data_IF_428923773762
#
_entry.id   IF_428923773762
#
_cell.length_a   1.000
_cell.length_b   1.000
_cell.length_c   1.000
_cell.angle_alpha   90.00
_cell.angle_beta   90.00
_cell.angle_gamma   90.00
#
_symmetry.space_group_name_H-M   'P 1'
#
loop_
_entity.id
_entity.type
_entity.pdbx_description
1 polymer ?
#
# COMPACT_ATOMS: atom_id res chain seq x y z
N UNK A 1 11.33 -12.51 20.51
CA UNK A 1 11.44 -12.29 19.30
C UNK A 1 10.96 -11.04 18.39
N UNK A 2 12.09 -10.76 17.92
CA UNK A 2 11.80 -9.41 16.67
C UNK A 2 11.55 -10.29 15.15
N UNK A 3 10.66 -9.30 14.92
CA UNK A 3 10.08 -9.57 13.06
C UNK A 3 10.91 -8.62 12.63
N UNK A 4 11.23 -8.49 11.59
CA UNK A 4 11.67 -7.61 10.37
C UNK A 4 11.41 -8.02 9.15
N UNK A 5 11.60 -6.79 8.56
CA UNK A 5 11.53 -7.26 6.91
C UNK A 5 13.15 -7.64 6.21
N UNK A 6 12.75 -8.64 5.80
CA UNK A 6 14.26 -9.14 5.22
C UNK A 6 14.27 -8.68 4.03
N UNK A 7 13.26 -8.50 3.10
CA UNK A 7 13.60 -7.99 1.72
C UNK A 7 12.13 -7.55 1.06
N UNK A 8 12.58 -6.53 0.36
CA UNK A 8 11.71 -5.88 -0.35
C UNK A 8 11.52 -5.74 -1.89
N UNK A 9 10.57 -5.90 -2.98
CA UNK A 9 10.40 -5.83 -3.82
C UNK A 9 10.69 -4.74 -4.63
N UNK A 10 10.42 -3.74 -3.80
CA UNK A 10 10.56 -2.09 -4.02
C UNK A 10 11.75 -1.68 -3.23
N UNK A 11 12.00 -0.40 -3.51
CA UNK A 11 13.18 0.10 -2.61
C UNK A 11 12.44 0.09 -0.95
N UNK A 12 11.02 0.37 -0.81
CA UNK A 12 11.14 0.15 0.61
C UNK A 12 9.68 -0.31 1.00
N UNK A 13 8.93 -1.03 1.76
CA UNK A 13 7.72 -1.41 1.99
C UNK A 13 7.30 -0.45 3.11
N UNK A 14 5.80 -0.95 2.55
CA UNK A 14 4.63 0.41 3.60
C UNK A 14 4.31 -0.83 4.70
N UNK A 15 4.61 -1.04 5.82
CA UNK A 15 3.73 -1.73 7.05
C UNK A 15 2.52 -1.65 7.07
N UNK A 16 2.08 -2.29 7.16
CA UNK A 16 0.80 -2.76 7.35
C UNK A 16 0.54 -3.92 8.50
N UNK A 17 -0.93 -4.24 9.10
CA UNK A 17 -1.13 -5.08 10.35
C UNK A 17 -0.66 -5.24 11.43
N UNK A 18 -0.45 -3.57 12.14
CA UNK A 18 -0.40 -3.71 13.42
C UNK A 18 -1.65 -4.25 14.35
N UNK A 19 -2.83 -4.48 13.88
CA UNK A 19 -3.97 -5.18 14.48
C UNK A 19 -3.67 -6.81 14.65
N UNK A 20 -2.93 -6.80 14.02
CA UNK A 20 -2.59 -8.64 14.06
C UNK A 20 -2.08 -9.14 15.56
N UNK A 21 -1.12 -7.93 15.80
CA UNK A 21 -0.68 -8.21 17.00
C UNK A 21 -1.24 -8.08 18.50
N UNK A 22 -2.94 -8.12 18.43
CA UNK A 22 -4.04 -7.70 19.40
C UNK A 22 -3.98 -9.01 20.15
N UNK A 23 -4.05 -8.84 21.57
CA UNK A 23 -3.74 -10.46 22.76
C UNK A 23 -2.28 -10.86 22.49
N UNK A 24 -1.23 -10.06 21.56
CA UNK A 24 0.46 -10.52 22.07
C UNK A 24 0.72 -9.81 22.75
N UNK A 25 2.17 -10.23 23.65
CA UNK A 25 2.72 -9.46 24.38
C UNK A 25 3.40 -8.67 23.40
N UNK A 26 3.35 -7.15 23.06
CA UNK A 26 3.81 -6.55 22.11
C UNK A 26 5.05 -5.68 22.92
N UNK A 27 6.36 -5.71 22.76
CA UNK A 27 7.72 -4.85 23.40
C UNK A 27 7.56 -3.39 22.33
N UNK A 28 7.63 -3.86 21.39
CA UNK A 28 7.96 -2.92 20.34
C UNK A 28 7.57 -3.04 19.08
N UNK A 29 6.56 -2.03 18.44
CA UNK A 29 6.22 -2.05 17.26
C UNK A 29 6.10 -0.80 16.04
N UNK A 30 6.30 -0.98 14.74
CA UNK A 30 5.80 -0.05 13.85
C UNK A 30 4.33 0.20 13.76
N UNK A 31 3.88 1.59 13.87
CA UNK A 31 2.67 1.72 13.48
C UNK A 31 2.26 1.60 11.80
N UNK A 32 1.22 1.26 11.47
CA UNK A 32 0.59 1.09 10.46
C UNK A 32 1.03 2.25 8.95
N UNK A 33 0.92 2.13 7.78
CA UNK A 33 0.92 3.42 6.84
C UNK A 33 2.39 3.86 7.02
N UNK A 34 3.77 3.31 7.41
CA UNK A 34 5.17 3.92 7.95
C UNK A 34 5.64 3.12 6.58
N UNK A 35 6.91 3.49 6.03
CA UNK A 35 7.82 3.39 5.16
C UNK A 35 9.26 2.62 5.40
N UNK A 36 9.46 1.23 5.73
CA UNK A 36 10.46 0.18 6.03
C UNK A 36 11.21 0.35 5.17
N UNK A 37 12.69 0.48 5.40
CA UNK A 37 13.66 0.19 4.31
C UNK A 37 14.45 -1.34 4.84
N UNK A 38 14.77 -2.42 4.29
CA UNK A 38 15.23 -3.77 4.53
C UNK A 38 16.93 -3.44 4.92
N UNK A 39 17.67 -4.24 5.48
CA UNK A 39 16.96 -5.05 6.73
C UNK A 39 16.37 -4.18 7.76
N UNK A 40 14.82 -3.82 8.31
CA UNK A 40 14.39 -3.12 9.55
C UNK A 40 13.47 -3.91 10.03
N UNK A 41 13.58 -3.64 11.16
CA UNK A 41 12.37 -4.37 12.44
C UNK A 41 11.17 -3.83 12.23
N UNK A 42 10.04 -4.72 12.54
CA UNK A 42 8.47 -4.06 12.58
C UNK A 42 7.91 -4.32 13.94
N UNK A 43 8.44 -5.53 14.56
CA UNK A 43 7.59 -5.78 16.08
C UNK A 43 8.83 -6.47 16.76
N UNK A 44 8.76 -6.33 17.93
CA UNK A 44 9.53 -7.24 19.13
C UNK A 44 8.01 -7.61 20.18
N UNK A 45 8.20 -8.74 19.72
CA UNK A 45 7.51 -9.86 20.73
C UNK A 45 7.87 -10.37 21.94
N UNK A 46 7.41 -10.84 23.07
CA UNK A 46 7.34 -11.84 23.57
C UNK A 46 6.34 -13.02 23.84
N UNK A 47 7.05 -14.25 24.80
CA UNK A 47 6.62 -15.40 24.82
C UNK A 47 5.44 -16.07 23.80
N UNK A 48 6.08 -15.94 22.49
CA UNK A 48 4.84 -15.80 20.74
C UNK A 48 5.45 -17.37 20.78
N UNK A 49 4.40 -18.58 20.60
CA UNK A 49 4.32 -19.97 20.10
C UNK A 49 4.62 -19.66 18.60
N UNK A 50 5.48 -20.82 17.95
CA UNK A 50 6.19 -20.62 16.78
C UNK A 50 5.07 -21.17 15.52
N UNK A 51 3.74 -21.43 15.95
CA UNK A 51 2.67 -21.96 14.91
C UNK A 51 1.75 -20.11 14.56
N UNK A 52 1.53 -19.61 15.87
CA UNK A 52 1.10 -17.75 16.01
C UNK A 52 1.93 -17.53 14.89
N UNK A 53 3.36 -17.47 15.30
CA UNK A 53 4.24 -16.67 14.94
C UNK A 53 4.24 -16.91 13.29
N UNK A 54 4.30 -18.29 12.43
CA UNK A 54 4.25 -18.60 11.31
C UNK A 54 2.71 -18.18 10.68
N UNK A 55 1.50 -17.86 11.27
CA UNK A 55 0.42 -17.57 10.85
C UNK A 55 0.15 -16.05 10.64
N UNK A 56 0.91 -15.48 11.68
CA UNK A 56 1.48 -14.02 11.92
C UNK A 56 2.32 -13.75 10.55
N UNK A 57 2.87 -14.46 10.11
CA UNK A 57 4.14 -13.70 9.07
C UNK A 57 3.58 -14.12 7.86
N UNK A 58 2.72 -15.34 7.59
CA UNK A 58 2.08 -15.45 6.58
C UNK A 58 0.82 -14.49 5.99
N UNK A 59 0.13 -13.87 7.10
CA UNK A 59 -0.29 -12.88 7.00
C UNK A 59 -0.02 -11.47 6.64
N UNK A 60 1.05 -11.05 7.74
CA UNK A 60 1.69 -10.37 7.44
C UNK A 60 2.21 -9.79 5.69
N UNK A 61 2.29 -10.51 5.40
CA UNK A 61 3.50 -10.86 4.09
C UNK A 61 2.60 -10.19 3.18
N UNK A 62 1.57 -11.21 2.81
CA UNK A 62 0.19 -10.35 2.26
C UNK A 62 -0.17 -8.89 2.57
N UNK A 63 -0.30 -8.75 3.74
CA UNK A 63 -1.03 -7.04 3.79
C UNK A 63 -0.11 -6.26 3.97
N UNK A 64 1.73 -6.28 4.16
CA UNK A 64 2.13 -5.32 3.59
C UNK A 64 2.59 -5.16 2.35
N UNK A 65 2.59 -6.50 1.40
CA UNK A 65 3.03 -6.81 0.67
C UNK A 65 1.66 -5.73 -0.90
N UNK A 66 -0.07 -5.69 -0.08
CA UNK A 66 -0.74 -4.80 -0.96
C UNK A 66 -0.47 -3.52 -0.64
N UNK A 67 0.12 -3.63 0.73
CA UNK A 67 -0.12 -1.71 1.19
C UNK A 67 1.25 -1.17 0.66
N UNK A 68 2.60 -2.06 0.28
CA UNK A 68 3.45 -1.21 -0.60
C UNK A 68 3.19 -1.38 -2.04
N UNK A 69 2.99 -2.55 -2.32
CA UNK A 69 2.47 -2.12 -4.12
C UNK A 69 1.57 -0.63 -4.56
N UNK A 70 0.41 -0.56 -3.61
CA UNK A 70 -0.50 0.19 -3.68
C UNK A 70 0.46 1.70 -3.29
N UNK A 71 1.43 1.83 -2.32
CA UNK A 71 2.05 3.20 -1.74
C UNK A 71 3.47 3.37 -3.05
N UNK A 72 4.06 2.82 -3.32
CA UNK A 72 4.59 2.87 -4.70
C UNK A 72 3.60 3.52 -5.78
N UNK A 73 2.59 2.79 -6.24
CA UNK A 73 1.55 3.51 -7.42
C UNK A 73 1.25 4.85 -7.28
N UNK A 74 0.84 5.06 -5.94
CA UNK A 74 0.62 6.42 -5.57
C UNK A 74 1.62 7.63 -4.97
N UNK A 75 2.68 6.89 -4.73
CA UNK A 75 4.30 7.76 -5.13
C UNK A 75 4.37 8.30 -6.33
N UNK A 76 4.56 7.25 -7.80
CA UNK A 76 4.40 7.93 -8.88
C UNK A 76 3.45 8.64 -9.34
N UNK A 77 2.35 9.18 -8.19
CA UNK A 77 1.09 9.64 -9.12
C UNK A 77 -0.12 9.20 -9.67
N UNK A 78 -0.15 8.03 -9.15
CA UNK A 78 -1.17 7.15 -10.00
C UNK A 78 -2.28 7.12 -8.70
N UNK A 79 -3.19 6.85 -9.23
CA UNK A 79 -4.61 6.23 -8.91
C UNK A 79 -4.29 4.80 -8.56
N UNK A 80 -5.27 4.45 -7.26
CA UNK A 80 -5.09 2.94 -7.08
C UNK A 80 -6.39 2.39 -6.89
N UNK A 81 -6.94 1.75 -7.43
CA UNK A 81 -8.00 1.15 -6.93
C UNK A 81 -7.55 -0.88 -6.90
N UNK A 82 -7.79 -1.09 -5.89
CA UNK A 82 -7.97 -2.75 -5.28
C UNK A 82 -9.28 -3.62 -6.30
N UNK A 83 -9.04 -4.63 -7.15
CA UNK A 83 -10.11 -5.26 -7.30
C UNK A 83 -10.65 -6.24 -6.34
N UNK A 84 -11.68 -6.15 -6.60
CA UNK A 84 -12.42 -6.90 -4.92
C UNK A 84 -12.34 -8.67 -5.19
N UNK A 85 -11.80 -9.19 -6.71
CA UNK A 85 -11.56 -10.53 -6.21
C UNK A 85 -10.36 -10.78 -5.79
N UNK A 86 -9.09 -10.17 -5.44
CA UNK A 86 -8.02 -10.09 -4.97
C UNK A 86 -7.79 -9.85 -3.35
N UNK A 87 -9.13 -9.70 -2.72
CA UNK A 87 -9.27 -9.57 -1.49
C UNK A 87 -9.79 -10.60 -0.52
N UNK A 88 -9.15 -11.29 -0.43
CA UNK A 88 -9.31 -12.66 1.01
C UNK A 88 -10.38 -12.58 1.93
N UNK A 89 -10.84 -12.71 2.57
CA UNK A 89 -10.65 -13.05 4.20
C UNK A 89 -9.94 -13.26 4.94
N UNK A 90 -9.94 -12.30 6.14
CA UNK A 90 -11.18 -11.04 6.48
C UNK A 90 -10.95 -10.42 5.77
N UNK A 91 -11.91 -9.43 4.87
CA UNK A 91 -12.12 -8.71 4.10
C UNK A 91 -11.27 -7.16 4.63
N UNK A 92 -11.92 -6.97 5.91
CA UNK A 92 -11.53 -6.15 7.12
C UNK A 92 -9.89 -5.77 7.02
N UNK A 93 -8.76 -7.12 6.60
CA UNK A 93 -7.63 -6.69 6.76
C UNK A 93 -6.89 -6.07 5.57
N UNK A 94 -7.48 -6.42 4.46
CA UNK A 94 -6.92 -6.25 3.16
C UNK A 94 -7.22 -4.70 3.02
N UNK A 95 -8.41 -3.79 3.06
CA UNK A 95 -9.02 -2.71 3.05
C UNK A 95 -8.19 -1.73 4.36
N UNK A 96 -8.25 -2.24 5.47
CA UNK A 96 -6.42 -1.36 6.18
C UNK A 96 -5.87 -1.45 5.43
N UNK A 97 -5.06 -2.51 5.16
CA UNK A 97 -3.66 -2.62 4.00
C UNK A 97 -3.59 -1.36 3.35
N UNK A 98 -4.74 -1.43 2.10
CA UNK A 98 -4.96 -0.97 0.87
C UNK A 98 -5.32 0.86 1.26
N UNK A 99 -5.48 0.85 2.93
CA UNK A 99 -5.65 2.27 3.36
C UNK A 99 -4.53 2.94 3.64
N UNK A 100 -3.89 1.88 4.26
CA UNK A 100 -2.26 2.26 5.27
C UNK A 100 -1.41 2.54 3.46
N UNK A 101 -1.41 1.82 3.03
CA UNK A 101 -0.71 2.49 1.24
C UNK A 101 -1.02 3.65 0.52
N UNK A 102 -2.59 3.72 0.47
CA UNK A 102 -3.13 5.14 -0.03
C UNK A 102 -3.80 4.61 -0.91
N UNK A 103 -4.83 3.91 -0.86
CA UNK A 103 -5.28 3.11 -2.02
C UNK A 103 -6.92 4.39 -1.63
N UNK A 104 -7.58 4.38 -3.52
CA UNK A 104 -8.64 5.37 -3.67
C UNK A 104 -9.56 4.96 -3.51
N UNK A 105 -9.72 3.31 -3.52
CA UNK A 105 -11.20 2.62 -3.79
C UNK A 105 -10.77 1.02 -4.01
N UNK A 106 -12.15 0.31 -3.63
CA UNK A 106 -12.18 -1.03 -4.30
C UNK A 106 -13.13 -1.00 -5.42
N UNK A 107 -13.01 -2.06 -6.66
CA UNK A 107 -13.61 -1.54 -7.64
C UNK A 107 -14.38 -2.88 -7.56
N UNK A 108 -15.80 -2.91 -7.31
CA UNK A 108 -16.59 -4.37 -7.46
C UNK A 108 -17.02 -4.48 -8.25
N UNK A 109 -17.67 -5.74 -9.11
CA UNK A 109 -18.27 -6.35 -9.59
C UNK A 109 -19.33 -6.93 -9.25
N UNK A 110 -20.61 -7.33 -10.04
CA UNK A 110 -21.73 -7.98 -9.61
C UNK A 110 -21.66 -8.94 -8.66
N UNK A 111 -20.17 -9.87 -8.47
CA UNK A 111 -20.23 -10.89 -7.60
C UNK A 111 -19.82 -10.77 -6.50
N UNK A 112 -18.67 -9.84 -6.08
CA UNK A 112 -18.49 -9.35 -4.86
C UNK A 112 -19.13 -8.05 -4.01
N UNK A 113 -19.63 -8.58 -3.18
CA UNK A 113 -20.55 -7.19 -2.78
C UNK A 113 -19.44 -6.64 -1.26
N UNK A 114 -18.72 -5.91 -1.82
CA UNK A 114 -17.85 -5.36 -0.56
C UNK A 114 -18.90 -3.87 -0.71
N UNK A 115 -19.26 -4.19 1.01
CA UNK A 115 -20.12 -3.02 1.47
C UNK A 115 -18.92 -2.46 2.36
N UNK A 116 -18.19 -0.92 2.35
CA UNK A 116 -17.25 -0.42 3.80
C UNK A 116 -17.71 1.06 3.81
N UNK A 117 -18.05 1.36 4.84
CA UNK A 117 -17.54 2.72 4.76
C UNK A 117 -16.48 3.42 5.36
N UNK A 118 -15.55 2.52 4.99
CA UNK A 118 -13.69 3.20 4.97
C UNK A 118 -13.22 3.63 3.74
N UNK A 119 -13.92 3.13 2.75
CA UNK A 119 -12.86 2.80 1.14
C UNK A 119 -13.86 2.83 0.34
N UNK A 120 -13.49 3.84 -0.56
CA UNK A 120 -14.50 4.75 -1.66
C UNK A 120 -14.83 3.35 -2.79
N UNK A 121 -16.06 2.99 -2.81
CA UNK A 121 -16.73 1.56 -3.34
C UNK A 121 -17.11 1.88 -5.36
N UNK A 122 -16.04 1.47 -5.81
CA UNK A 122 -16.33 1.92 -7.34
C UNK A 122 -16.97 0.55 -7.82
N UNK A 123 -18.11 1.00 -8.75
CA UNK A 123 -18.94 0.21 -9.79
C UNK A 123 -18.57 -0.11 -11.18
N UNK A 124 -18.80 -0.96 -11.90
CA UNK A 124 -18.50 -0.77 -13.41
C UNK A 124 -19.84 -1.41 -13.95
N UNK A 125 -19.90 -1.40 -15.17
CA UNK A 125 -20.61 -1.48 -16.08
C UNK A 125 -22.74 -0.98 -15.53
N UNK A 126 -22.75 -0.37 -14.33
CA UNK A 126 -23.85 -0.64 -14.15
C UNK A 126 -24.47 0.69 -14.75
N UNK A 127 -26.42 0.76 -15.18
CA UNK A 127 -27.03 2.12 -15.06
C UNK A 127 -27.27 2.85 -13.67
N UNK A 128 -26.01 3.03 -12.86
CA UNK A 128 -26.28 3.73 -11.84
C UNK A 128 -26.85 5.22 -11.89
N UNK A 129 -27.69 5.49 -11.12
CA UNK A 129 -28.18 6.86 -10.84
C UNK A 129 -27.36 8.30 -11.23
N UNK A 130 -27.67 9.26 -11.33
CA UNK A 130 -26.65 10.69 -12.02
C UNK A 130 -25.88 10.88 -10.83
N UNK A 131 -25.79 10.49 -9.82
CA UNK A 131 -24.49 10.96 -9.32
C UNK A 131 -23.51 9.82 -8.61
N UNK A 132 -23.45 8.85 -8.84
CA UNK A 132 -22.63 7.78 -9.39
C UNK A 132 -21.15 7.83 -9.86
N UNK A 133 -20.25 7.51 -9.69
CA UNK A 133 -19.04 7.19 -10.57
C UNK A 133 -18.84 5.94 -10.98
N UNK A 134 -18.91 5.84 -12.46
CA UNK A 134 -19.53 4.65 -13.12
C UNK A 134 -17.93 4.68 -14.04
N UNK A 135 -17.25 3.00 -14.18
CA UNK A 135 -16.53 3.23 -15.10
C UNK A 135 -16.91 1.95 -15.91
N UNK A 136 -16.18 1.83 -16.94
CA UNK A 136 -16.16 0.71 -18.04
C UNK A 136 -14.82 -0.08 -18.22
N UNK A 137 -14.94 -1.36 -18.08
CA UNK A 137 -14.50 -2.24 -18.25
C UNK A 137 -14.27 -2.75 -20.07
N UNK A 138 -12.96 -1.96 -20.53
CA UNK A 138 -12.67 -2.13 -21.68
C UNK A 138 -11.58 -3.84 -22.07
N UNK A 139 -12.17 -4.30 -22.67
CA UNK A 139 -10.78 -5.83 -23.51
C UNK A 139 -10.32 -4.94 -24.88
N UNK A 140 -9.22 -5.12 -25.25
CA UNK A 140 -8.84 -4.42 -26.71
C UNK A 140 -9.30 -5.01 -27.64
N UNK A 141 -9.92 -5.92 -27.84
CA UNK A 141 -9.83 -6.98 -28.81
C UNK A 141 -11.32 -7.31 -28.73
N UNK A 142 -12.86 -6.48 -28.16
CA UNK A 142 -13.74 -5.89 -27.93
C UNK A 142 -14.15 -4.88 -28.40
N UNK A 143 -15.26 -4.97 -29.24
CA UNK A 143 -16.12 -3.92 -29.54
C UNK A 143 -16.68 -2.79 -28.32
N UNK A 144 -16.07 -1.41 -28.80
CA UNK A 144 -16.40 -0.55 -27.85
C UNK A 144 -18.29 -0.39 -27.38
N UNK A 145 -18.49 -0.50 -26.11
CA UNK A 145 -20.10 0.02 -25.57
C UNK A 145 -20.53 1.46 -26.04
N UNK A 146 -21.34 1.41 -26.96
CA UNK A 146 -21.58 2.96 -27.47
C UNK A 146 -22.43 3.91 -26.82
N UNK A 147 -23.15 2.92 -25.53
CA UNK A 147 -24.72 3.55 -24.94
C UNK A 147 -24.22 4.27 -23.23
N UNK A 148 -23.08 4.03 -22.85
CA UNK A 148 -22.96 4.47 -21.82
C UNK A 148 -22.31 5.34 -21.63
N UNK A 149 -22.02 6.29 -21.01
CA UNK A 149 -21.52 7.68 -20.25
C UNK A 149 -20.24 7.47 -18.74
N UNK A 150 -19.19 6.83 -19.08
CA UNK A 150 -18.52 6.63 -17.93
C UNK A 150 -17.83 7.68 -17.33
N UNK A 151 -17.69 7.72 -15.98
CA UNK A 151 -16.96 8.44 -15.33
C UNK A 151 -15.02 8.13 -15.99
N UNK A 152 -14.76 6.94 -15.71
CA UNK A 152 -13.35 6.53 -16.43
C UNK A 152 -13.59 5.51 -17.14
N UNK A 153 -12.55 4.61 -17.64
CA UNK A 153 -12.40 4.02 -18.52
C UNK A 153 -11.11 2.85 -18.04
N UNK A 154 -11.53 1.84 -17.82
CA UNK A 154 -9.99 0.70 -17.28
C UNK A 154 -9.85 -0.25 -18.01
N UNK A 155 -8.69 -0.79 -18.75
CA UNK A 155 -7.91 -1.86 -19.82
C UNK A 155 -8.01 -2.96 -18.65
N UNK A 156 -8.61 -3.77 -19.23
CA UNK A 156 -8.63 -5.47 -18.86
C UNK A 156 -7.44 -6.13 -19.99
N UNK A 157 -6.72 -7.04 -19.30
CA UNK A 157 -5.56 -7.42 -20.64
C UNK A 157 -4.81 -6.54 -21.23
N UNK A 158 -4.26 -5.54 -20.44
CA UNK A 158 -3.97 -4.30 -21.18
C UNK A 158 -2.39 -4.92 -21.16
N UNK A 159 -1.61 -4.20 -22.73
CA UNK A 159 -0.05 -4.83 -23.10
C UNK A 159 0.24 -3.53 -22.11
N UNK A 160 0.99 -3.66 -21.95
CA UNK A 160 2.59 -2.85 -20.25
C UNK A 160 3.27 -2.75 -21.82
N UNK A 161 3.29 -1.67 -22.99
CA UNK A 161 3.62 -0.90 -23.47
C UNK A 161 3.69 0.36 -23.86
N UNK A 162 4.39 1.23 -23.50
CA UNK A 162 4.26 2.95 -23.59
C UNK A 162 3.30 2.97 -25.21
N UNK A 163 3.85 2.84 -25.86
CA UNK A 163 3.61 3.22 -27.52
C UNK A 163 2.01 2.84 -27.53
N UNK A 164 1.61 1.55 -27.49
CA UNK A 164 0.51 0.57 -27.22
C UNK A 164 -0.56 1.31 -26.09
N UNK A 165 -0.23 1.49 -25.45
CA UNK A 165 -0.62 2.30 -24.03
C UNK A 165 -1.37 3.81 -24.35
N UNK A 166 -0.64 4.26 -24.95
CA UNK A 166 -1.19 6.31 -25.49
C UNK A 166 -1.67 5.83 -26.47
N UNK A 167 -1.64 5.13 -27.56
CA UNK A 167 -2.29 4.43 -28.80
C UNK A 167 -3.76 4.21 -28.44
N UNK A 168 -3.64 3.50 -27.65
CA UNK A 168 -5.20 2.87 -27.19
C UNK A 168 -6.20 4.06 -26.01
N UNK A 169 -5.12 4.56 -25.55
CA UNK A 169 -5.72 5.93 -24.63
C UNK A 169 -6.31 7.06 -25.92
N UNK A 170 -5.48 7.37 -26.82
CA UNK A 170 -6.04 8.38 -27.75
C UNK A 170 -7.09 8.05 -28.82
N UNK A 171 -7.33 6.52 -28.95
CA UNK A 171 -8.31 5.79 -29.85
C UNK A 171 -9.35 6.00 -28.72
N UNK A 172 -9.03 5.70 -27.25
CA UNK A 172 -10.63 5.45 -26.43
C UNK A 172 -10.90 7.39 -26.15
N UNK A 173 -9.81 8.03 -26.55
CA UNK A 173 -10.72 9.41 -26.28
C UNK A 173 -11.23 10.02 -27.09
N UNK A 174 -10.87 9.05 -28.75
CA UNK A 174 -12.16 9.69 -29.29
C UNK A 174 -13.01 9.37 -29.35
N UNK A 175 -13.79 8.40 -29.15
CA UNK A 175 -14.63 7.81 -28.26
C UNK A 175 -16.31 8.42 -27.65
N UNK A 176 -14.98 8.56 -26.45
CA UNK A 176 -15.74 8.70 -25.17
C UNK A 176 -15.19 9.80 -24.78
N UNK A 177 -14.02 10.81 -24.98
CA UNK A 177 -13.39 11.82 -25.09
C UNK A 177 -12.47 11.92 -23.88
N UNK A 178 -12.50 12.65 -23.21
CA UNK A 178 -11.28 13.00 -21.88
C UNK A 178 -11.91 12.33 -20.34
N UNK A 179 -11.96 10.96 -20.18
CA UNK A 179 -11.52 10.53 -19.56
C UNK A 179 -10.72 9.92 -18.89
N UNK A 180 -10.87 9.73 -17.20
CA UNK A 180 -9.55 8.88 -16.67
C UNK A 180 -9.50 7.22 -17.14
N UNK A 181 -7.76 7.41 -17.50
CA UNK A 181 -7.39 6.00 -18.34
C UNK A 181 -6.87 5.16 -17.07
N UNK A 182 -7.37 3.91 -16.78
CA UNK A 182 -6.70 3.34 -16.08
C UNK A 182 -6.73 1.92 -16.45
N UNK A 183 -5.80 0.84 -15.87
CA UNK A 183 -5.37 -0.48 -16.35
C UNK A 183 -5.29 -1.40 -15.14
N UNK A 184 -5.86 -2.69 -15.40
CA UNK A 184 -5.77 -3.71 -14.23
C UNK A 184 -4.22 -4.24 -15.05
N UNK A 185 -3.71 -4.45 -13.34
CA UNK A 185 -2.89 -4.93 -13.54
C UNK A 185 -2.28 -6.25 -12.53
N UNK A 186 -2.18 -7.26 -13.17
CA UNK A 186 -1.83 -8.65 -12.43
C UNK A 186 -0.36 -8.09 -11.21
N UNK A 187 0.05 -9.48 -10.24
CA UNK A 187 0.77 -9.62 -9.68
C UNK A 187 2.21 -9.61 -10.25
N UNK A 188 2.53 -10.02 -11.64
CA UNK A 188 3.66 -9.84 -12.28
C UNK A 188 4.16 -8.34 -12.64
N UNK A 189 3.24 -7.53 -13.15
CA UNK A 189 3.32 -6.64 -13.74
C UNK A 189 3.44 -5.28 -12.27
N UNK A 190 3.39 -5.66 -10.79
CA UNK A 190 3.31 -4.86 -9.82
C UNK A 190 5.13 -4.60 -9.52
N UNK A 191 6.10 -4.55 -10.58
CA UNK A 191 7.22 -4.18 -10.30
C UNK A 191 7.25 -2.43 -10.26
N UNK A 192 8.56 -2.17 -9.74
CA UNK A 192 8.61 -0.80 -9.92
C UNK A 192 8.88 0.24 -11.19
N UNK A 193 9.77 -0.96 -12.39
CA UNK A 193 9.94 -0.13 -13.25
C UNK A 193 9.05 0.21 -13.95
N UNK A 194 7.93 -1.15 -14.45
CA UNK A 194 6.49 -0.73 -14.50
C UNK A 194 5.46 0.37 -14.49
N UNK A 195 5.92 0.46 -13.23
CA UNK A 195 5.10 1.44 -12.34
C UNK A 195 5.49 2.49 -12.77
N UNK A 196 6.54 2.83 -12.49
CA UNK A 196 7.58 4.26 -12.95
C UNK A 196 7.06 4.59 -14.46
N UNK A 197 7.07 3.78 -15.55
CA UNK A 197 6.65 3.85 -16.88
C UNK A 197 5.50 4.03 -17.04
N UNK A 198 4.31 3.84 -16.47
CA UNK A 198 3.20 3.97 -16.31
C UNK A 198 2.47 5.35 -16.24
N UNK A 199 3.90 5.89 -15.20
CA UNK A 199 3.26 7.30 -14.44
C UNK A 199 2.56 8.44 -15.13
N UNK A 200 3.24 8.22 -16.50
CA UNK A 200 3.03 9.72 -17.72
C UNK A 200 2.18 8.88 -18.58
N UNK A 201 1.64 7.68 -18.76
CA UNK A 201 0.84 7.39 -19.75
C UNK A 201 -0.52 6.95 -18.63
N UNK A 202 -0.82 7.05 -17.71
CA UNK A 202 -2.29 5.94 -17.35
C UNK A 202 -2.64 7.25 -16.02
N UNK A 203 -3.49 7.47 -15.98
CA UNK A 203 -4.13 8.02 -14.70
C UNK A 203 -4.18 7.12 -13.13
N UNK A 204 -4.33 5.75 -13.59
CA UNK A 204 -4.39 5.19 -12.60
C UNK A 204 -4.02 3.58 -12.96
N UNK A 205 -4.03 2.69 -11.89
CA UNK A 205 -3.84 1.31 -11.82
C UNK A 205 -5.09 0.61 -11.30
N UNK A 206 -5.55 -0.55 -11.52
CA UNK A 206 -6.37 -1.58 -10.70
C UNK A 206 -5.51 -2.78 -9.78
N UNK A 207 -5.25 -2.98 -9.13
CA UNK A 207 -4.39 -4.37 -8.45
C UNK A 207 -5.54 -5.69 -8.89
N UNK A 208 -5.48 -6.41 -9.35
CA UNK A 208 -6.12 -7.90 -9.41
C UNK A 208 -5.91 -9.01 -8.73
N UNK A 209 -4.41 -8.68 -8.10
CA UNK A 209 -3.69 -9.83 -7.46
C UNK A 209 -3.13 -9.37 -6.62
N UNK A 210 -2.92 -9.43 -5.47
CA UNK A 210 -1.77 -9.39 -4.20
C UNK A 210 -0.39 -9.54 -4.85
N UNK A 211 0.66 -8.75 -4.80
CA UNK A 211 1.70 -9.07 -5.49
C UNK A 211 2.63 -10.02 -4.28
N UNK A 212 3.70 -11.04 -4.43
CA UNK A 212 4.23 -11.57 -3.40
C UNK A 212 5.64 -11.13 -3.08
N UNK A 213 5.71 -9.45 -3.01
CA UNK A 213 7.26 -8.80 -2.89
C UNK A 213 7.72 -8.22 -1.34
N UNK A 214 7.71 -9.12 -0.61
CA UNK A 214 7.97 -9.02 0.75
C UNK A 214 8.58 -10.67 1.17
N UNK A 215 9.44 -10.18 1.91
CA UNK A 215 10.32 -11.51 2.86
C UNK A 215 10.75 -10.95 4.17
N UNK A 216 9.54 -11.89 5.03
CA UNK A 216 9.85 -11.45 6.39
C UNK A 216 10.94 -12.39 7.02
N UNK A 217 11.13 -12.42 8.33
CA UNK A 217 12.03 -13.21 9.18
C UNK A 217 12.06 -12.66 10.39
N UNK A 218 12.77 -13.60 11.21
CA UNK A 218 12.36 -13.44 12.99
C UNK A 218 13.83 -13.68 13.52
N UNK A 219 14.14 -13.34 14.15
CA UNK A 219 15.41 -13.76 15.57
C UNK A 219 15.08 -13.15 17.05
N UNK A 220 16.18 -13.78 17.83
CA UNK A 220 15.93 -13.31 19.19
C UNK A 220 16.49 -11.89 19.68
N UNK A 221 16.72 -11.24 18.79
CA UNK A 221 17.70 -10.09 19.10
C UNK A 221 16.51 -8.77 19.26
N UNK A 222 16.91 -8.23 20.44
CA UNK A 222 15.78 -7.32 20.43
C UNK A 222 15.78 -5.85 19.25
N UNK A 223 14.60 -5.28 19.09
CA UNK A 223 14.70 -4.20 17.95
C UNK A 223 15.12 -3.32 18.84
N UNK A 224 15.78 -2.29 18.14
CA UNK A 224 16.11 -1.03 18.07
C UNK A 224 14.99 0.04 18.12
N UNK A 225 15.32 1.19 18.58
CA UNK A 225 14.16 2.48 18.79
C UNK A 225 14.30 2.82 17.61
N UNK A 226 13.49 3.24 16.43
CA UNK A 226 13.87 3.96 15.39
C UNK A 226 13.04 5.62 15.72
N UNK A 227 13.90 6.28 15.72
CA UNK A 227 13.38 7.91 15.52
C UNK A 227 13.28 8.60 13.62
N UNK A 228 12.23 9.35 13.61
CA UNK A 228 12.83 10.28 12.32
C UNK A 228 12.77 11.89 12.61
N UNK A 229 13.46 12.39 12.08
CA UNK A 229 13.75 14.09 12.10
C UNK A 229 12.45 14.34 11.54
N UNK A 230 11.46 15.54 12.09
CA UNK A 230 10.83 16.38 11.29
C UNK A 230 11.07 17.35 10.26
N UNK A 231 11.91 17.82 10.52
CA UNK A 231 12.73 18.70 9.78
C UNK A 231 13.68 18.00 8.52
N UNK A 232 14.79 17.34 8.79
CA UNK A 232 15.51 16.46 7.71
C UNK A 232 14.73 14.92 7.19
N UNK A 233 14.10 14.57 7.86
CA UNK A 233 13.18 12.90 7.70
C UNK A 233 14.64 12.17 7.53
N UNK A 234 15.78 12.29 8.24
CA UNK A 234 16.65 11.50 8.71
C UNK A 234 15.87 10.69 9.45
N UNK A 235 15.89 9.37 9.78
CA UNK A 235 16.06 7.97 10.55
C UNK A 235 17.17 7.54 11.47
N UNK A 236 17.14 7.85 12.82
CA UNK A 236 18.03 7.20 13.72
C UNK A 236 17.92 5.82 14.68
N UNK A 237 18.46 5.16 14.33
CA UNK A 237 18.18 3.63 15.27
C UNK A 237 19.47 4.15 16.75
N UNK A 238 18.85 3.40 17.84
CA UNK A 238 19.08 3.37 19.13
C UNK A 238 18.80 2.90 20.27
N UNK A 239 19.59 2.05 20.92
CA UNK A 239 18.67 1.49 22.13
C UNK A 239 17.87 2.38 23.09
N UNK A 240 17.68 3.86 23.43
CA UNK A 240 17.50 4.73 24.18
C UNK A 240 16.59 5.24 23.23
N UNK A 241 16.21 6.32 24.13
CA UNK A 241 14.86 7.79 23.78
C UNK A 241 16.04 8.59 23.13
N UNK A 242 15.61 9.44 22.18
CA UNK A 242 15.95 10.66 21.80
C UNK A 242 15.14 11.21 21.24
N UNK A 243 15.26 12.99 21.96
CA UNK A 243 14.31 13.88 21.70
C UNK A 243 14.62 15.02 20.39
N UNK A 244 16.10 15.14 20.53
CA UNK A 244 16.44 15.80 18.75
C UNK A 244 17.17 14.73 18.15
N UNK A 245 17.08 16.03 16.68
CA UNK A 245 18.33 15.17 15.67
C UNK A 245 19.66 15.78 15.59
N UNK A 246 20.38 14.92 15.88
CA UNK A 246 22.04 14.59 15.67
C UNK A 246 21.94 15.67 14.88
N UNK A 247 21.45 15.91 13.71
CA UNK A 247 22.36 16.73 12.58
C UNK A 247 21.39 17.90 12.54
N UNK A 248 20.43 18.37 12.74
CA UNK A 248 19.25 19.69 12.78
C UNK A 248 18.76 20.09 14.06
N UNK A 249 19.23 19.53 15.17
CA UNK A 249 18.77 20.08 16.63
C UNK A 249 17.15 19.88 16.52
N UNK A 250 16.00 19.86 15.40
CA UNK A 250 14.77 19.62 15.38
C UNK A 250 14.57 18.22 15.94
N UNK A 251 12.96 18.51 16.55
CA UNK A 251 12.22 17.06 17.50
C UNK A 251 12.42 16.07 16.17
N UNK A 252 12.78 14.96 17.41
CA UNK A 252 12.48 13.35 16.78
C UNK A 252 10.77 13.33 16.97
N UNK A 253 10.20 12.74 15.68
CA UNK A 253 9.07 11.67 16.11
C UNK A 253 9.34 10.18 16.16
N UNK A 254 8.68 9.00 17.17
CA UNK A 254 9.10 7.88 17.01
C UNK A 254 8.52 7.13 15.86
N UNK A 255 8.85 6.18 15.33
CA UNK A 255 8.82 4.96 14.31
C UNK A 255 8.11 3.63 15.20
N UNK A 256 9.72 3.63 15.07
CA UNK A 256 9.80 2.35 16.25
C UNK A 256 10.45 3.00 17.65
N UNK A 257 9.02 2.43 19.07
CA UNK A 257 9.87 2.90 20.48
C UNK A 257 8.78 1.68 21.11
N UNK A 258 9.32 1.69 22.14
CA UNK A 258 8.71 1.05 23.88
C UNK A 258 7.25 1.78 23.80
N UNK A 259 6.20 1.01 23.74
CA UNK A 259 4.77 1.46 23.88
C UNK A 259 4.15 1.13 24.41
N UNK A 260 3.38 1.50 26.26
CA UNK A 260 2.66 0.99 27.01
C UNK A 260 1.62 0.44 26.78
N UNK A 261 1.26 1.07 25.51
CA UNK A 261 -0.17 -0.10 24.86
C UNK A 261 0.33 0.01 23.50
N UNK A 262 -0.53 -1.18 22.89
CA UNK A 262 -0.67 -1.73 21.63
C UNK A 262 -1.76 0.05 21.12
N UNK A 263 -1.63 0.92 20.46
CA UNK A 263 -2.41 1.73 19.21
C UNK A 263 -2.53 1.47 18.25
N UNK A 264 -3.86 0.87 17.51
CA UNK A 264 -3.65 0.97 16.12
C UNK A 264 -4.23 2.47 15.98
N UNK A 265 -4.27 2.41 14.54
CA UNK A 265 -4.97 3.68 13.99
C UNK A 265 -5.82 3.46 12.84
N UNK A 266 -6.66 4.11 13.79
CA UNK A 266 -8.30 4.39 13.48
C UNK A 266 -8.19 4.19 11.63
N UNK A 267 -9.23 3.30 10.92
CA UNK A 267 -8.87 3.28 9.30
C UNK A 267 -8.94 4.44 8.61
N UNK A 268 -9.94 5.21 9.21
CA UNK A 268 -10.17 6.54 8.27
C UNK A 268 -8.92 7.61 8.24
N UNK A 269 -7.83 7.25 9.50
CA UNK A 269 -6.76 7.75 9.46
C UNK A 269 -5.64 7.65 8.57
N UNK A 270 -5.57 6.35 7.98
CA UNK A 270 -4.48 5.50 7.83
C UNK A 270 -4.26 6.17 6.27
N UNK A 271 -5.10 6.29 5.28
CA UNK A 271 -5.15 6.89 4.36
C UNK A 271 -4.44 8.36 4.05
N UNK A 272 -4.69 9.13 5.14
CA UNK A 272 -4.32 10.23 5.56
C UNK A 272 -3.23 10.56 5.44
N UNK A 273 -2.70 9.34 6.79
CA UNK A 273 -1.14 9.08 7.19
C UNK A 273 -0.25 8.36 5.85
N UNK A 274 -0.99 7.58 4.94
CA UNK A 274 0.22 6.98 4.26
C UNK A 274 0.48 7.94 3.27
N UNK A 275 -0.41 8.76 2.96
CA UNK A 275 0.03 9.85 1.67
C UNK A 275 0.99 11.15 1.78
N UNK A 276 0.71 11.42 3.18
CA UNK A 276 1.64 12.19 4.31
C UNK A 276 3.25 11.41 4.31
N UNK A 277 2.80 10.18 4.52
CA UNK A 277 4.69 9.37 5.10
C UNK A 277 4.71 9.06 3.47
N UNK A 278 4.34 8.86 2.29
CA UNK A 278 4.25 8.64 0.99
C UNK A 278 5.09 10.08 0.36
N UNK A 279 4.58 11.17 1.05
CA UNK A 279 5.44 12.66 0.07
C UNK A 279 6.95 12.92 0.91
N UNK A 280 6.96 12.51 2.54
CA UNK A 280 7.75 12.75 3.03
C UNK A 280 9.01 11.11 3.43
N UNK A 281 9.03 10.96 1.93
CA UNK A 281 9.69 9.35 2.33
C UNK A 281 10.78 9.35 2.87
N UNK A 282 11.65 7.79 3.47
CA UNK A 282 12.91 7.03 3.49
C UNK A 282 13.25 6.97 2.54
N UNK A 283 14.81 7.36 2.02
CA UNK A 283 15.11 7.23 0.99
C UNK A 283 16.59 5.77 1.41
N UNK A 284 16.64 6.23 2.66
CA UNK A 284 17.55 5.11 2.88
C UNK A 284 17.74 4.68 4.42
N UNK A 285 18.32 3.53 4.52
CA UNK A 285 17.69 2.94 6.29
C UNK A 285 18.11 3.65 7.18
N UNK A 286 17.82 3.54 8.54
CA UNK A 286 17.93 4.49 9.79
C UNK A 286 19.69 4.26 9.86
N UNK A 287 19.89 5.79 10.03
CA UNK A 287 21.80 5.57 10.84
C UNK A 287 21.64 5.20 12.21
N UNK A 288 22.56 4.34 12.55
CA UNK A 288 22.76 3.67 13.52
C UNK A 288 23.61 4.91 14.37
N UNK A 289 23.14 5.52 15.26
CA UNK A 289 23.84 6.70 16.61
C UNK A 289 24.54 5.59 17.26
N UNK A 290 25.55 5.38 17.62
CA UNK A 290 26.15 4.20 18.66
C UNK A 290 26.34 5.36 19.57
N UNK A 291 25.00 4.71 20.75
CA UNK A 291 25.62 4.93 22.04
C UNK A 291 26.42 5.08 22.77
#
# INVERSE_FOLDING_TARGET
MRIFIKWCGLPWCMFAGSWLFEGLEVVKYVRDATPIVPPESIVELNNISGDILRQLLSRLRQLISLASAVAWSKKVGLRVLIYGSAISEPINDFIRAALAGGADGVLTDDFIGINSDLIDVVHVNQRISNNSVNYIILSPDKPYPQLIKPYGIIIKDAIIDKDWLLRFRDRVRSVYGNKEFLVMLDSASLKREIIEELSNVIDGIVITEIPSIVSLDFDEYRAFSVFRCVNCYVDFETEGEIRKCPRCGSRLRPIIRHWDKLMMIEPKVLRLKANDEIEHMRINPPKVINS
#
